data_IF_173362144827
#
_entry.id   IF_173362144827
#
_cell.length_a   1.000
_cell.length_b   1.000
_cell.length_c   1.000
_cell.angle_alpha   90.00
_cell.angle_beta   90.00
_cell.angle_gamma   90.00
#
_symmetry.space_group_name_H-M   'P 1'
#
loop_
_entity.id
_entity.type
_entity.pdbx_description
1 polymer ?
#
# COMPACT_ATOMS: atom_id res chain seq x y z
N UNK A 1 50.72 -7.41 -15.25
CA UNK A 1 49.54 -6.85 -16.47
C UNK A 1 48.59 -8.11 -16.60
N UNK A 2 47.71 -7.40 -16.06
CA UNK A 2 46.54 -8.04 -17.31
C UNK A 2 46.09 -9.50 -16.96
N UNK A 3 44.53 -9.70 -16.77
CA UNK A 3 43.47 -9.28 -16.00
C UNK A 3 42.76 -10.05 -15.58
N UNK A 4 41.69 -9.77 -14.13
CA UNK A 4 40.53 -10.32 -14.40
C UNK A 4 39.43 -9.57 -15.37
N UNK A 5 38.56 -11.47 -15.65
CA UNK A 5 37.24 -11.04 -15.76
C UNK A 5 36.57 -12.65 -16.14
N UNK A 6 35.25 -12.81 -15.69
CA UNK A 6 35.02 -13.81 -14.83
C UNK A 6 33.97 -14.91 -15.38
N UNK A 7 34.06 -16.01 -15.04
CA UNK A 7 33.35 -17.24 -15.42
C UNK A 7 32.62 -18.03 -13.88
N UNK A 8 31.19 -18.41 -13.86
CA UNK A 8 30.73 -18.87 -13.17
C UNK A 8 30.96 -19.16 -11.62
N UNK A 9 29.91 -18.18 -10.74
CA UNK A 9 29.48 -18.65 -9.75
C UNK A 9 27.95 -19.20 -10.12
N UNK A 10 28.37 -20.46 -10.48
CA UNK A 10 26.98 -21.46 -10.36
C UNK A 10 26.24 -21.13 -8.84
N UNK A 11 24.79 -20.97 -9.75
CA UNK A 11 23.83 -20.53 -7.96
C UNK A 11 23.12 -21.92 -7.76
N UNK A 12 23.91 -22.73 -6.88
CA UNK A 12 22.95 -23.73 -6.64
C UNK A 12 21.50 -23.54 -6.26
N UNK A 13 20.83 -24.50 -6.74
CA UNK A 13 19.53 -24.43 -6.62
C UNK A 13 19.10 -24.67 -5.51
N UNK A 14 19.55 -24.56 -4.03
CA UNK A 14 19.16 -24.49 -2.89
C UNK A 14 18.62 -23.77 -1.98
N UNK A 15 18.76 -22.33 -2.71
CA UNK A 15 18.73 -21.18 -1.62
C UNK A 15 17.54 -20.35 -2.58
N UNK A 16 17.02 -21.40 -2.36
CA UNK A 16 15.14 -20.44 -2.99
C UNK A 16 13.95 -20.68 -1.41
N UNK A 17 14.39 -19.83 -0.63
CA UNK A 17 13.93 -19.45 0.13
C UNK A 17 12.98 -18.52 -0.50
N UNK A 18 11.79 -18.98 -0.62
CA UNK A 18 10.52 -18.55 -1.51
C UNK A 18 10.24 -17.77 0.04
N UNK A 19 10.60 -16.64 0.17
CA UNK A 19 9.87 -15.31 1.20
C UNK A 19 8.51 -16.02 0.70
N UNK A 20 7.19 -16.58 0.87
CA UNK A 20 6.20 -16.23 0.97
C UNK A 20 6.13 -14.75 1.27
N UNK A 21 5.41 -14.27 0.10
CA UNK A 21 4.38 -13.15 0.26
C UNK A 21 3.82 -12.96 1.80
N UNK A 22 3.86 -12.79 3.31
CA UNK A 22 3.23 -13.25 4.17
C UNK A 22 1.73 -12.39 4.17
N UNK A 23 0.94 -13.00 3.98
CA UNK A 23 -0.49 -12.75 4.07
C UNK A 23 -0.88 -11.51 5.49
N UNK A 24 -0.23 -10.72 6.25
CA UNK A 24 -0.12 -10.66 7.21
C UNK A 24 -1.08 -9.20 6.88
N UNK A 25 -1.92 -8.57 7.84
CA UNK A 25 -2.33 -7.22 7.75
C UNK A 25 -1.40 -6.45 8.35
N UNK A 26 -1.13 -4.73 7.79
CA UNK A 26 -0.61 -4.16 8.72
C UNK A 26 -1.04 -4.18 10.00
N UNK A 27 -0.13 -3.94 11.09
CA UNK A 27 -0.35 -3.78 13.01
C UNK A 27 -1.49 -2.47 13.13
N UNK A 28 -1.44 -1.43 12.29
CA UNK A 28 -2.41 -0.20 12.47
C UNK A 28 -3.53 -0.72 11.36
N UNK A 29 -4.75 -0.95 12.15
CA UNK A 29 -6.55 -0.80 11.38
C UNK A 29 -6.86 0.52 10.67
N UNK A 30 -7.45 0.39 9.34
CA UNK A 30 -7.95 1.17 8.73
C UNK A 30 -8.87 1.60 9.57
N UNK A 31 -9.08 3.28 9.27
CA UNK A 31 -9.88 4.09 9.92
C UNK A 31 -11.63 3.84 9.67
N UNK A 32 -11.51 3.74 8.14
CA UNK A 32 -12.58 3.50 7.58
C UNK A 32 -12.87 2.17 7.15
N UNK A 33 -14.26 1.35 6.94
CA UNK A 33 -15.07 0.82 6.36
C UNK A 33 -14.91 0.41 5.03
N UNK A 34 -14.02 -0.79 4.32
CA UNK A 34 -14.19 -0.72 2.82
C UNK A 34 -15.77 -1.07 2.56
N UNK A 35 -15.80 -1.37 1.38
CA UNK A 35 -17.23 -1.40 0.85
C UNK A 35 -18.33 -0.22 0.34
N UNK A 36 -19.63 -0.72 0.56
CA UNK A 36 -20.62 0.71 -0.18
C UNK A 36 -20.92 1.73 0.80
N UNK A 37 -20.67 3.08 0.72
CA UNK A 37 -21.09 4.29 1.35
C UNK A 37 -23.21 4.09 1.31
N UNK A 38 -23.17 3.48 2.27
CA UNK A 38 -24.70 3.65 2.57
C UNK A 38 -25.26 3.89 3.96
N UNK A 39 -26.31 4.19 4.44
CA UNK A 39 -27.03 4.32 5.51
C UNK A 39 -26.35 4.20 7.07
N UNK A 40 -25.59 2.81 6.83
CA UNK A 40 -24.70 2.13 7.87
C UNK A 40 -23.89 3.26 8.19
N UNK A 41 -22.93 3.08 6.80
CA UNK A 41 -21.72 3.88 6.92
C UNK A 41 -21.30 5.38 6.85
N UNK A 42 -22.14 5.92 6.21
CA UNK A 42 -22.31 7.36 5.84
C UNK A 42 -21.98 8.24 6.86
N UNK A 43 -22.27 8.05 8.01
CA UNK A 43 -21.88 8.40 9.70
C UNK A 43 -20.51 8.65 9.89
N UNK A 44 -19.38 7.85 8.85
CA UNK A 44 -18.31 7.52 8.95
C UNK A 44 -17.16 8.64 8.35
N UNK A 45 -18.48 9.03 7.33
CA UNK A 45 -18.45 10.13 6.72
C UNK A 45 -18.23 11.26 6.96
N UNK A 46 -18.89 11.80 8.07
CA UNK A 46 -19.48 12.85 8.74
C UNK A 46 -18.53 14.28 8.62
N UNK A 47 -18.16 15.34 8.45
CA UNK A 47 -17.57 16.27 8.92
C UNK A 47 -15.88 15.99 7.96
N UNK A 48 -16.23 15.43 6.48
CA UNK A 48 -15.10 15.03 5.90
C UNK A 48 -15.14 15.93 4.79
N UNK A 49 -13.93 16.63 4.62
CA UNK A 49 -14.18 17.24 2.77
C UNK A 49 -14.45 16.01 2.07
N UNK A 50 -15.50 16.24 1.25
CA UNK A 50 -15.77 15.21 -0.51
C UNK A 50 -15.46 16.48 -1.52
N UNK A 51 -14.88 15.80 -2.25
CA UNK A 51 -14.57 16.28 -3.86
C UNK A 51 -14.89 14.74 -4.75
N UNK A 52 -16.02 15.56 -5.68
CA UNK A 52 -16.54 14.51 -6.83
C UNK A 52 -15.39 14.98 -7.52
N UNK A 53 -15.19 13.72 -8.52
CA UNK A 53 -13.82 13.80 -9.45
C UNK A 53 -14.96 12.78 -10.95
N UNK A 54 -15.15 13.04 -11.74
CA UNK A 54 -16.05 12.20 -13.01
C UNK A 54 -14.52 11.88 -13.39
N UNK A 55 -14.39 10.63 -13.47
CA UNK A 55 -13.41 9.72 -14.50
C UNK A 55 -13.96 9.15 -15.40
N UNK A 56 -14.38 9.90 -16.76
CA UNK A 56 -14.83 9.11 -17.65
C UNK A 56 -16.16 8.57 -17.55
N UNK A 57 -15.86 6.69 -16.93
CA UNK A 57 -17.45 5.82 -16.94
C UNK A 57 -17.49 6.00 -15.50
N UNK A 58 -16.45 6.36 -14.31
CA UNK A 58 -16.73 6.16 -13.22
C UNK A 58 -16.87 7.48 -12.11
N UNK A 59 -17.69 7.31 -11.44
CA UNK A 59 -17.78 8.58 -10.46
C UNK A 59 -17.00 7.99 -9.37
N UNK A 60 -15.82 9.20 -8.80
CA UNK A 60 -14.95 9.02 -7.90
C UNK A 60 -14.83 9.96 -7.05
N UNK A 61 -15.19 9.24 -5.57
CA UNK A 61 -15.68 10.34 -4.61
C UNK A 61 -14.07 10.13 -3.73
N UNK A 62 -13.88 11.25 -3.44
CA UNK A 62 -12.51 11.90 -2.45
C UNK A 62 -12.92 12.39 -1.34
N UNK A 63 -12.55 11.54 0.01
CA UNK A 63 -12.81 12.16 1.18
C UNK A 63 -12.15 12.77 2.24
N UNK A 64 -11.59 13.82 2.51
CA UNK A 64 -10.16 13.97 3.51
C UNK A 64 -10.65 14.44 4.62
N UNK A 65 -10.08 14.27 5.97
CA UNK A 65 -9.87 14.73 7.08
C UNK A 65 -8.25 14.75 7.72
N UNK A 66 -8.14 16.15 7.59
CA UNK A 66 -6.15 15.92 7.90
C UNK A 66 -5.24 15.42 6.73
N UNK A 67 -4.58 14.98 6.96
CA UNK A 67 -3.84 13.96 6.20
C UNK A 67 -3.82 12.80 5.71
N UNK A 68 -5.48 12.08 6.17
CA UNK A 68 -5.86 10.73 5.57
C UNK A 68 -7.05 10.73 4.36
N UNK A 69 -6.98 9.74 3.69
CA UNK A 69 -7.75 10.39 2.87
C UNK A 69 -8.55 8.99 2.53
N UNK A 70 -9.68 9.06 1.82
CA UNK A 70 -10.90 7.96 1.23
C UNK A 70 -10.99 8.06 -0.33
N UNK A 71 -11.25 7.39 -0.72
CA UNK A 71 -11.10 6.61 -2.35
C UNK A 71 -12.70 6.04 -2.30
N UNK A 72 -13.44 6.06 -2.94
CA UNK A 72 -14.49 5.64 -3.49
C UNK A 72 -14.84 6.11 -4.92
N UNK A 73 -15.31 4.66 -5.56
CA UNK A 73 -15.61 4.51 -6.57
C UNK A 73 -16.74 3.82 -6.97
N UNK A 74 -18.14 4.99 -7.49
CA UNK A 74 -19.54 4.24 -7.37
C UNK A 74 -20.09 4.27 -6.26
N UNK A 75 -19.62 4.84 -5.09
CA UNK A 75 -19.74 4.65 -3.78
C UNK A 75 -19.66 3.47 -3.27
N UNK A 76 -18.17 3.02 -3.52
CA UNK A 76 -17.42 1.99 -2.84
C UNK A 76 -16.11 2.34 -2.48
N UNK A 77 -16.24 2.37 -0.98
CA UNK A 77 -14.79 2.91 -0.48
C UNK A 77 -13.87 1.37 -1.15
N UNK A 78 -13.11 2.10 -1.91
CA UNK A 78 -12.07 0.88 -2.64
C UNK A 78 -10.52 1.01 -1.65
N UNK A 79 -10.12 2.19 -1.15
CA UNK A 79 -8.71 3.36 -0.78
C UNK A 79 -8.87 3.73 0.37
N UNK A 80 -8.03 3.59 1.31
CA UNK A 80 -8.08 4.40 2.72
C UNK A 80 -6.49 4.78 2.52
N UNK A 81 -5.92 5.62 2.87
CA UNK A 81 -4.53 6.45 2.93
C UNK A 81 -4.68 6.90 4.34
N UNK A 82 -3.45 6.49 5.05
CA UNK A 82 -3.55 6.84 6.59
C UNK A 82 -1.89 6.92 6.82
N UNK A 83 -1.51 8.67 7.25
CA UNK A 83 -0.41 8.35 7.70
C UNK A 83 -0.26 8.08 8.94
N UNK A 84 1.45 7.81 9.28
CA UNK A 84 1.62 6.71 10.41
C UNK A 84 1.59 7.49 11.55
N UNK A 85 1.11 7.25 12.54
CA UNK A 85 1.13 7.97 14.23
C UNK A 85 3.03 7.66 14.58
N UNK A 86 3.45 6.98 13.93
CA UNK A 86 5.08 6.80 14.44
C UNK A 86 6.20 6.60 13.46
N UNK A 87 7.06 7.18 13.40
CA UNK A 87 8.08 7.04 12.35
C UNK A 87 8.59 5.21 12.38
N UNK A 88 8.37 4.64 11.35
CA UNK A 88 8.78 2.87 11.18
C UNK A 88 9.86 3.14 10.06
N UNK A 89 10.98 2.61 11.12
CA UNK A 89 12.05 2.02 10.13
C UNK A 89 11.97 0.78 8.91
N UNK A 90 12.83 1.29 7.56
CA UNK A 90 12.41 0.17 6.90
C UNK A 90 13.05 -1.22 7.27
N UNK A 91 14.20 -1.48 7.74
CA UNK A 91 14.76 -2.56 7.77
C UNK A 91 13.93 -3.22 8.88
N UNK A 92 13.47 -2.92 10.30
CA UNK A 92 12.81 -2.98 10.91
C UNK A 92 10.81 -3.57 10.37
N UNK A 93 10.84 -2.88 9.48
CA UNK A 93 9.21 -3.39 8.38
C UNK A 93 9.72 -4.68 7.92
N UNK A 94 10.37 -4.60 7.42
CA UNK A 94 10.98 -6.10 6.28
C UNK A 94 11.10 -7.29 7.07
N UNK A 95 11.71 -7.14 8.61
CA UNK A 95 11.77 -7.47 9.23
C UNK A 95 10.43 -8.40 9.85
N UNK A 96 9.37 -7.72 10.16
CA UNK A 96 8.36 -7.55 10.36
C UNK A 96 7.16 -8.59 9.72
N UNK A 97 7.55 -8.27 8.19
CA UNK A 97 6.38 -8.62 6.99
C UNK A 97 7.18 -9.06 6.17
N UNK A 98 8.30 -9.31 5.88
CA UNK A 98 9.22 -9.47 4.84
C UNK A 98 9.64 -8.68 3.95
N UNK A 99 9.63 -9.05 2.53
CA UNK A 99 10.01 -8.16 1.50
C UNK A 99 9.16 -8.10 0.42
N UNK A 100 8.43 -6.54 0.15
CA UNK A 100 7.30 -6.33 -0.53
C UNK A 100 7.61 -7.20 -1.87
N UNK A 101 6.36 -7.45 -2.15
CA UNK A 101 5.96 -8.16 -3.64
C UNK A 101 6.38 -7.19 -4.71
N UNK A 102 6.26 -5.93 -4.76
CA UNK A 102 6.66 -5.59 -5.49
C UNK A 102 7.04 -3.81 -5.06
N UNK A 103 7.96 -3.04 -5.64
CA UNK A 103 8.70 -1.75 -5.22
C UNK A 103 8.53 -0.81 -6.48
N UNK A 104 7.74 0.12 -6.29
CA UNK A 104 7.28 1.08 -7.34
C UNK A 104 8.35 2.13 -7.09
N UNK A 105 9.34 3.07 -8.07
CA UNK A 105 9.84 3.81 -7.65
C UNK A 105 9.59 4.82 -8.60
N UNK A 106 9.52 6.36 -7.81
CA UNK A 106 8.91 7.57 -8.50
C UNK A 106 9.45 8.54 -8.37
N UNK A 107 9.50 9.99 -9.07
CA UNK A 107 10.45 10.58 -8.94
C UNK A 107 10.95 11.35 -7.77
N UNK A 108 11.77 12.00 -7.31
CA UNK A 108 12.09 12.43 -6.23
C UNK A 108 12.36 11.92 -4.81
N UNK A 109 12.87 10.48 -4.90
CA UNK A 109 13.27 9.91 -3.60
C UNK A 109 11.52 9.05 -3.45
N UNK A 110 10.80 9.17 -3.95
CA UNK A 110 9.47 8.59 -3.37
C UNK A 110 9.36 7.17 -4.13
N UNK A 111 9.01 6.10 -3.31
CA UNK A 111 9.17 5.16 -3.40
C UNK A 111 7.71 3.80 -2.85
N UNK A 112 6.62 3.30 -3.23
CA UNK A 112 5.82 2.63 -3.15
C UNK A 112 5.88 0.91 -2.87
N UNK A 113 6.00 0.52 -1.54
CA UNK A 113 5.98 -0.78 -1.19
C UNK A 113 4.90 -1.43 -1.78
N UNK A 114 4.77 -2.45 -1.97
CA UNK A 114 3.35 -3.33 -2.10
C UNK A 114 3.79 -4.77 -1.53
N UNK A 115 2.66 -4.53 -0.71
CA UNK A 115 2.42 -5.77 0.22
C UNK A 115 0.91 -6.58 0.14
N UNK A 116 0.85 -7.96 0.12
CA UNK A 116 -0.32 -8.21 -0.76
C UNK A 116 -1.66 -7.68 0.26
N UNK A 117 -1.84 -6.81 0.87
CA UNK A 117 -2.86 -5.97 1.82
C UNK A 117 -2.66 -4.77 2.08
N UNK A 118 -1.90 -4.46 1.96
CA UNK A 118 -1.40 -2.90 2.12
C UNK A 118 -0.10 -2.44 1.31
N UNK A 119 -0.20 -1.20 1.41
CA UNK A 119 0.77 -0.42 0.44
C UNK A 119 1.49 0.28 1.40
N UNK A 120 2.90 0.99 1.08
CA UNK A 120 3.50 1.78 2.10
C UNK A 120 4.22 2.72 1.15
N UNK A 121 3.30 4.28 1.37
CA UNK A 121 4.53 5.48 0.67
C UNK A 121 5.21 6.05 1.74
N UNK A 122 6.62 5.83 0.93
CA UNK A 122 7.96 6.22 1.40
C UNK A 122 8.43 7.40 0.08
N UNK A 123 9.34 8.31 1.44
CA UNK A 123 10.06 9.60 0.89
C UNK A 123 11.10 9.09 1.97
N UNK A 124 12.18 9.08 0.99
CA UNK A 124 13.82 8.69 1.49
C UNK A 124 14.23 7.64 2.00
N UNK A 125 14.19 7.55 3.60
CA UNK A 125 13.86 6.73 4.54
C UNK A 125 12.74 6.45 5.28
N UNK A 126 11.84 7.02 5.03
CA UNK A 126 10.81 7.30 6.01
C UNK A 126 9.50 6.53 5.65
N UNK A 127 8.79 5.95 5.97
CA UNK A 127 7.42 5.63 5.89
C UNK A 127 6.73 6.82 6.12
N UNK A 128 5.59 7.24 5.21
CA UNK A 128 4.95 8.39 5.32
C UNK A 128 3.64 8.25 5.54
N UNK A 129 3.06 7.20 4.99
CA UNK A 129 1.71 6.74 4.82
C UNK A 129 1.45 5.39 4.88
N UNK A 130 0.31 4.47 4.50
CA UNK A 130 0.12 3.38 4.58
C UNK A 130 -1.33 3.48 3.79
N UNK A 131 -1.06 2.35 2.76
CA UNK A 131 -2.45 3.25 1.52
C UNK A 131 -2.95 1.09 1.97
N UNK A 132 -4.35 1.65 2.59
CA UNK A 132 -5.28 0.12 2.78
C UNK A 132 -6.17 0.02 1.35
N UNK A 133 -6.11 -1.36 0.88
CA UNK A 133 -6.91 -1.60 -0.25
C UNK A 133 -7.71 -2.70 -0.27
N UNK A 134 -9.22 -2.99 -0.33
CA UNK A 134 -9.45 -4.27 -1.22
C UNK A 134 -8.43 -5.57 -1.86
N UNK A 135 -8.51 -6.79 -1.31
CA UNK A 135 -8.06 -7.68 -2.51
C UNK A 135 -9.15 -7.99 -3.54
N UNK A 136 -8.60 -7.79 -4.85
CA UNK A 136 -9.65 -8.24 -5.64
C UNK A 136 -10.03 -9.90 -5.32
N UNK A 137 -11.45 -9.98 -5.05
CA UNK A 137 -11.88 -11.25 -4.89
C UNK A 137 -11.86 -12.12 -6.52
N UNK A 138 -10.66 -13.25 -6.20
CA UNK A 138 -10.91 -13.73 -7.59
C UNK A 138 -12.13 -14.38 -7.73
N UNK A 139 -12.23 -13.84 -9.19
CA UNK A 139 -13.47 -14.24 -10.23
C UNK A 139 -13.51 -15.64 -10.62
N UNK A 140 -13.76 -16.64 -10.01
CA UNK A 140 -13.50 -17.93 -10.31
C UNK A 140 -13.76 -18.11 -11.84
#
# INVERSE_FOLDING_TARGET
MIGRSPGNIKYDAADSIIFELLDIPFHETSPYTFGSIDNSTISQFKGLNKREIKLSSVDCEYFTKGETKVIAFDGIVEIVEKPLEKSLNIERLISQYGRPGHIYDNLNDKKVYLYPRFALDIEGEQIKKVIYFKIPEKKD
#
